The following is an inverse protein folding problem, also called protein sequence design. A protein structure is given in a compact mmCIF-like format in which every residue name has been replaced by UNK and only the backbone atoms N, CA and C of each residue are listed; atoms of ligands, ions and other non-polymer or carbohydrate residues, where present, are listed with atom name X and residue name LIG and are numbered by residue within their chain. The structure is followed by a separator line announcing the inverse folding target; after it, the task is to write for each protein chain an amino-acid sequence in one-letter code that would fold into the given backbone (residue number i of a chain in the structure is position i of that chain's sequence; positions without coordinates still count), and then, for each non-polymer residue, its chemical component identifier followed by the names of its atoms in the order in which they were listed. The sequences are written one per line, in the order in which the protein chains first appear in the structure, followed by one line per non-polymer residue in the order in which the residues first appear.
data_IF_063162910476
#
_entry.id   IF_063162910476
#
_cell.length_a   1.000
_cell.length_b   1.000
_cell.length_c   1.000
_cell.angle_alpha   90.00
_cell.angle_beta   90.00
_cell.angle_gamma   90.00
#
_symmetry.space_group_name_H-M   'P 1'
#
loop_
_entity.id
_entity.type
_entity.pdbx_description
1 polymer ?
#
# COMPACT_ATOMS: atom_id res chain seq x y z
N UNK A 1 15.60 23.50 15.56
CA UNK A 1 15.39 22.48 14.11
C UNK A 1 14.92 21.78 14.09
N UNK A 2 13.72 21.30 14.55
CA UNK A 2 12.89 19.76 14.87
C UNK A 2 11.36 19.68 14.47
N UNK A 3 11.11 20.58 13.45
CA UNK A 3 9.72 20.83 13.19
C UNK A 3 9.88 20.20 11.95
N UNK A 4 10.73 19.98 10.86
CA UNK A 4 10.74 19.67 9.55
C UNK A 4 10.64 18.44 9.07
N UNK A 5 11.03 17.76 10.27
CA UNK A 5 10.68 15.71 10.06
C UNK A 5 9.39 15.37 10.10
N UNK A 6 8.97 15.83 10.96
CA UNK A 6 7.39 15.33 11.80
C UNK A 6 6.37 15.34 10.58
N UNK A 7 6.47 16.95 9.56
CA UNK A 7 5.29 16.85 8.80
C UNK A 7 5.48 15.70 7.52
N UNK A 8 6.37 15.50 7.15
CA UNK A 8 6.59 14.26 5.83
C UNK A 8 6.02 13.38 6.18
N UNK A 9 6.24 12.77 7.79
CA UNK A 9 5.93 11.13 8.23
C UNK A 9 4.56 10.91 8.18
N UNK A 10 3.76 12.28 8.75
CA UNK A 10 1.98 12.39 8.86
C UNK A 10 1.48 12.49 7.75
N UNK A 11 2.46 13.13 6.26
CA UNK A 11 1.62 13.13 5.22
C UNK A 11 1.91 11.57 4.54
N UNK A 12 2.88 10.92 4.32
CA UNK A 12 3.25 9.98 3.92
C UNK A 12 2.22 9.16 4.52
N UNK A 13 2.16 9.09 6.00
CA UNK A 13 1.02 7.97 6.14
C UNK A 13 -0.84 8.09 6.03
N UNK A 14 -0.97 9.72 5.88
CA UNK A 14 -2.24 10.24 5.07
C UNK A 14 -2.46 9.85 3.86
N UNK A 15 -1.24 9.95 3.07
CA UNK A 15 -0.94 9.24 1.03
C UNK A 15 -1.07 7.91 1.17
N UNK A 16 -0.95 7.40 2.09
CA UNK A 16 -1.07 5.63 2.15
C UNK A 16 -2.15 5.14 2.54
N UNK A 17 -2.59 5.38 3.65
CA UNK A 17 -3.74 5.23 3.94
C UNK A 17 -4.94 6.05 2.42
N UNK A 18 -5.36 6.90 2.14
CA UNK A 18 -5.78 7.15 1.10
C UNK A 18 -5.58 6.40 -0.09
N UNK A 19 -4.36 5.92 -0.28
CA UNK A 19 -3.87 4.92 -1.76
C UNK A 19 -4.57 3.66 -1.21
N UNK A 20 -4.87 2.98 -0.08
CA UNK A 20 -5.25 2.12 0.57
C UNK A 20 -7.24 2.36 0.58
N UNK A 21 -7.25 3.18 0.75
CA UNK A 21 -8.89 3.44 0.93
C UNK A 21 -9.13 2.86 -0.90
N UNK A 22 -8.40 3.84 -1.67
CA UNK A 22 -9.03 3.79 -2.88
C UNK A 22 -8.90 2.05 -3.69
N UNK A 23 -7.83 1.72 -3.27
CA UNK A 23 -7.59 -0.13 -3.15
C UNK A 23 -8.64 -0.61 -2.89
N UNK A 24 -9.01 -0.64 -2.10
CA UNK A 24 -10.20 -1.48 -1.19
C UNK A 24 -11.69 -0.82 -1.29
N UNK A 25 -11.83 0.63 -1.71
CA UNK A 25 -13.21 0.76 -2.53
C UNK A 25 -13.19 0.25 -3.74
N UNK A 26 -12.58 0.61 -5.32
CA UNK A 26 -12.32 0.35 -6.38
C UNK A 26 -12.30 -1.86 -6.30
N UNK A 27 -11.38 -2.24 -5.49
CA UNK A 27 -11.54 -4.06 -5.38
C UNK A 27 -12.83 -4.45 -4.62
N UNK A 28 -13.48 -4.18 -3.89
CA UNK A 28 -15.04 -4.68 -3.22
C UNK A 28 -16.07 -3.77 -4.36
N UNK A 29 -15.76 -2.76 -5.16
CA UNK A 29 -16.63 -2.13 -5.77
C UNK A 29 -16.62 -2.99 -7.54
N UNK A 30 -15.74 -3.89 -7.62
CA UNK A 30 -15.76 -4.17 -8.88
C UNK A 30 -15.84 -5.59 -8.95
N UNK A 31 -15.54 -5.87 -7.57
CA UNK A 31 -16.11 -7.99 -7.00
C UNK A 31 -17.74 -7.80 -6.94
N UNK A 32 -17.99 -6.70 -6.18
CA UNK A 32 -19.54 -6.58 -5.79
C UNK A 32 -20.79 -6.24 -7.28
N UNK A 33 -19.90 -5.23 -7.83
CA UNK A 33 -20.77 -5.16 -9.57
C UNK A 33 -20.45 -6.72 -10.27
N UNK A 34 -20.14 -7.53 -9.93
CA UNK A 34 -19.98 -8.79 -10.84
C UNK A 34 -18.94 -8.83 -12.06
N UNK A 35 -18.17 -7.32 -11.90
CA UNK A 35 -17.74 -7.32 -13.40
C UNK A 35 -16.13 -8.14 -13.66
N UNK A 36 -15.88 -8.14 -12.28
CA UNK A 36 -14.41 -9.13 -12.41
C UNK A 36 -14.57 -9.84 -10.77
N UNK A 37 -13.82 -11.02 -11.50
CA UNK A 37 -13.33 -11.92 -9.84
C UNK A 37 -12.86 -11.20 -8.61
N UNK A 38 -12.80 -11.65 -7.38
CA UNK A 38 -12.08 -11.65 -6.33
C UNK A 38 -10.35 -11.14 -6.90
N UNK A 39 -9.95 -12.04 -7.48
CA UNK A 39 -8.51 -11.74 -8.06
C UNK A 39 -8.34 -10.67 -8.93
N UNK A 40 -8.89 -10.45 -10.11
CA UNK A 40 -8.80 -9.77 -11.28
C UNK A 40 -9.44 -8.15 -10.47
N UNK A 41 -10.47 -8.70 -9.44
CA UNK A 41 -10.85 -6.77 -8.62
C UNK A 41 -9.61 -6.59 -7.93
N UNK A 42 -9.09 -7.58 -7.37
CA UNK A 42 -8.49 -6.69 -6.49
C UNK A 42 -6.59 -6.17 -7.08
N UNK A 43 -6.55 -6.42 -8.06
CA UNK A 43 -5.44 -6.42 -9.33
C UNK A 43 -5.85 -4.93 -9.91
N UNK A 44 -7.03 -4.67 -10.02
CA UNK A 44 -7.78 -3.70 -10.48
C UNK A 44 -7.84 -2.68 -8.95
N UNK A 45 -7.89 -2.72 -8.48
CA UNK A 45 -7.71 -2.10 -7.08
C UNK A 45 -6.26 -1.57 -7.04
N UNK A 46 -5.51 -2.11 -7.05
CA UNK A 46 -4.08 -2.06 -7.11
C UNK A 46 -3.78 -1.22 -7.81
N UNK A 47 -4.22 -1.01 -9.57
CA UNK A 47 -3.72 -0.38 -10.54
C UNK A 47 -4.12 1.26 -10.36
N UNK A 48 -5.35 1.17 -9.72
CA UNK A 48 -6.46 2.21 -9.28
C UNK A 48 -5.09 3.27 -7.64
N UNK A 49 -5.19 2.78 -7.16
CA UNK A 49 -4.48 3.14 -5.76
C UNK A 49 -3.19 3.66 -6.37
N UNK A 50 -2.16 2.59 -7.12
CA UNK A 50 -0.55 3.53 -7.32
C UNK A 50 -0.59 4.77 -7.72
N UNK A 51 -1.42 5.21 -8.95
CA UNK A 51 -0.99 6.03 -8.94
C UNK A 51 -1.57 7.32 -7.87
N UNK A 52 -2.40 7.28 -7.39
CA UNK A 52 -2.93 8.18 -6.19
C UNK A 52 -2.01 7.86 -5.35
N UNK A 53 -0.96 7.07 -4.74
CA UNK A 53 -0.03 7.00 -3.59
C UNK A 53 1.00 7.58 -4.30
N UNK A 54 1.57 7.58 -5.75
CA UNK A 54 2.79 8.06 -6.41
C UNK A 54 2.49 9.40 -6.54
N UNK A 55 1.45 9.78 -6.90
CA UNK A 55 0.87 11.60 -6.96
C UNK A 55 0.81 12.01 -5.46
N UNK A 56 0.26 11.63 -4.88
CA UNK A 56 -0.18 11.70 -3.42
C UNK A 56 1.27 12.10 -2.95
N UNK A 57 2.04 11.22 -2.68
CA UNK A 57 3.77 11.11 -2.58
C UNK A 57 4.65 12.40 -2.82
N UNK A 58 4.64 12.74 -4.54
CA UNK A 58 5.30 13.36 -5.21
C UNK A 58 4.81 14.72 -4.53
N UNK A 59 3.51 15.08 -4.44
CA UNK A 59 2.67 16.69 -4.31
C UNK A 59 2.62 16.89 -2.82
N UNK A 60 2.89 16.01 -1.92
CA UNK A 60 2.53 16.70 -0.67
C UNK A 60 3.84 15.98 0.24
N UNK A 61 4.40 14.70 -0.02
CA UNK A 61 5.61 14.51 0.95
C UNK A 61 7.02 14.78 0.52
N UNK A 62 7.01 15.35 -0.73
CA UNK A 62 8.60 14.99 -1.64
C UNK A 62 8.47 16.76 -2.57
N UNK A 63 7.57 17.58 -2.32
CA UNK A 63 7.53 18.92 -2.97
C UNK A 63 8.52 20.10 -2.92
N UNK A 64 9.69 19.68 -2.30
CA UNK A 64 11.03 20.10 -1.90
C UNK A 64 12.12 19.59 -2.39
N UNK A 65 11.92 18.19 -2.67
CA UNK A 65 13.50 17.69 -3.50
C UNK A 65 13.28 17.48 -4.90
N UNK A 66 14.32 18.31 -5.49
CA UNK A 66 14.81 17.86 -6.94
C UNK A 66 15.88 16.65 -7.66
N UNK A 67 15.11 15.57 -6.83
CA UNK A 67 15.92 14.01 -7.37
C UNK A 67 15.15 13.58 -8.34
N UNK A 68 15.60 13.34 -9.62
CA UNK A 68 15.36 13.02 -10.77
C UNK A 68 14.68 11.90 -10.96
N UNK A 69 13.39 11.91 -11.38
CA UNK A 69 12.40 11.49 -12.05
C UNK A 69 12.88 9.77 -11.97
N UNK A 70 13.67 9.25 -12.91
CA UNK A 70 14.23 8.16 -13.35
C UNK A 70 14.39 7.15 -11.87
N UNK A 71 14.98 7.86 -11.20
CA UNK A 71 15.59 6.50 -9.94
C UNK A 71 14.70 6.33 -9.13
N UNK A 72 14.09 7.61 -8.37
CA UNK A 72 12.71 6.87 -7.61
C UNK A 72 11.59 6.40 -7.94
N UNK A 73 10.86 6.37 -9.03
CA UNK A 73 9.87 5.76 -9.62
C UNK A 73 9.91 4.40 -9.65
N UNK A 74 11.22 3.72 -10.17
CA UNK A 74 11.31 2.00 -10.47
C UNK A 74 11.70 1.21 -9.08
N UNK A 75 12.00 2.29 -8.33
CA UNK A 75 12.13 1.45 -6.62
C UNK A 75 10.90 1.62 -6.06
N UNK A 76 10.19 3.01 -5.72
CA UNK A 76 8.86 2.85 -5.39
C UNK A 76 7.93 1.88 -5.68
N UNK A 77 8.05 1.55 -7.11
CA UNK A 77 7.58 0.31 -8.37
C UNK A 77 7.52 -0.91 -7.64
N UNK A 78 8.70 -1.11 -7.71
CA UNK A 78 9.12 -2.31 -7.02
C UNK A 78 8.34 -2.38 -5.55
N UNK A 79 8.51 -1.70 -4.94
CA UNK A 79 7.98 -1.89 -3.41
C UNK A 79 6.36 -2.13 -3.26
N UNK A 80 5.87 -0.99 -4.29
CA UNK A 80 4.36 -1.50 -4.34
C UNK A 80 4.49 -2.73 -4.60
N UNK A 81 4.71 -2.87 -5.81
CA UNK A 81 4.42 -4.56 -6.65
C UNK A 81 4.66 -5.25 -5.70
N UNK A 82 5.96 -5.76 -4.87
CA UNK A 82 6.35 -6.59 -3.42
C UNK A 82 5.39 -6.72 -3.15
N UNK A 83 4.57 -5.37 -2.02
CA UNK A 83 3.32 -5.28 -1.48
C UNK A 83 2.23 -5.74 -1.95
N UNK A 84 2.03 -5.99 -3.11
CA UNK A 84 0.71 -6.00 -3.90
C UNK A 84 0.84 -7.73 -3.94
N UNK A 85 2.12 -8.16 -4.07
CA UNK A 85 2.09 -9.68 -4.69
C UNK A 85 1.96 -10.46 -3.38
N UNK A 86 2.47 -9.85 -2.23
CA UNK A 86 1.82 -10.74 -0.72
C UNK A 86 0.64 -10.31 -0.56
N UNK A 87 -0.12 -9.42 -0.78
CA UNK A 87 -1.56 -9.04 -0.33
C UNK A 87 -2.43 -10.02 -1.28
N UNK A 88 -1.87 -10.20 -2.20
CA UNK A 88 -2.66 -10.98 -3.58
C UNK A 88 -2.31 -12.56 -3.32
N UNK A 89 -1.64 -12.73 -2.62
CA UNK A 89 -1.21 -14.09 -1.88
C UNK A 89 -1.66 -14.43 -0.97
N UNK A 90 -2.22 -13.63 -0.29
CA UNK A 90 -2.70 -13.79 0.98
C UNK A 90 -4.33 -13.70 0.82
N UNK A 91 -4.69 -13.28 -0.03
CA UNK A 91 -5.94 -12.85 -0.37
C UNK A 91 -6.55 -13.84 -1.22
N UNK A 92 -5.48 -14.81 -2.46
CA UNK A 92 -5.82 -16.32 -2.70
C UNK A 92 -5.76 -17.33 -2.02
N UNK A 93 -4.73 -17.64 -1.01
CA UNK A 93 -5.21 -18.36 -0.03
C UNK A 93 -6.36 -17.97 0.78
N UNK A 94 -6.73 -17.26 1.37
CA UNK A 94 -8.07 -16.95 2.12
C UNK A 94 -9.23 -17.55 1.68
N UNK A 95 -9.34 -16.89 -0.14
CA UNK A 95 -10.59 -17.01 -0.37
C UNK A 95 -10.40 -18.79 -1.03
N UNK A 96 -9.10 -19.14 -1.38
CA UNK A 96 -9.22 -21.12 -1.28
C UNK A 96 -9.62 -21.84 -0.28
N UNK A 97 -8.86 -21.36 0.90
CA UNK A 97 -9.57 -22.12 1.95
C UNK A 97 -10.24 -21.91 2.84
N UNK A 98 -11.40 -20.75 2.91
CA UNK A 98 -12.02 -20.43 3.90
C UNK A 98 -13.47 -20.05 2.65
N UNK A 99 -14.68 -19.44 3.53
CA UNK A 99 -15.85 -19.51 2.92
C UNK A 99 -15.88 -18.42 2.99
N UNK A 100 -14.84 -17.14 3.48
CA UNK A 100 -14.75 -15.95 3.88
C UNK A 100 -15.53 -14.58 2.54
N UNK A 101 -16.04 -13.99 2.69
CA UNK A 101 -16.41 -13.00 2.09
C UNK A 101 -15.30 -12.37 1.39
N UNK A 102 -14.93 -12.11 -0.26
CA UNK A 102 -13.56 -11.18 -0.13
C UNK A 102 -13.66 -9.75 0.41
N UNK A 103 -14.76 -8.83 0.20
CA UNK A 103 -14.49 -8.19 0.77
C UNK A 103 -13.51 -7.69 2.62
N UNK A 104 -14.00 -8.51 3.11
CA UNK A 104 -13.74 -8.69 4.39
C UNK A 104 -11.92 -9.76 4.97
N UNK A 105 -12.16 -10.32 3.41
CA UNK A 105 -10.36 -11.01 3.11
C UNK A 105 -9.65 -10.01 3.35
N UNK A 106 -10.15 -9.36 2.35
CA UNK A 106 -8.99 -7.42 1.36
C UNK A 106 -9.04 -7.03 2.89
N UNK A 107 -10.03 -6.64 3.08
CA UNK A 107 -9.73 -5.64 4.46
C UNK A 107 -9.13 -6.23 5.81
N UNK A 108 -8.92 -7.32 5.71
CA UNK A 108 -7.94 -8.30 7.14
C UNK A 108 -6.93 -8.27 6.73
N UNK A 109 -6.12 -8.78 5.14
CA UNK A 109 -5.18 -8.43 4.57
C UNK A 109 -4.88 -7.52 4.75
N UNK A 110 -4.85 -6.40 4.44
CA UNK A 110 -4.35 -5.13 4.21
C UNK A 110 -4.51 -4.86 5.57
N UNK A 111 -4.82 -5.04 6.82
CA UNK A 111 -4.73 -4.79 8.30
C UNK A 111 -3.15 -5.61 8.52
N UNK A 112 -3.55 -7.02 7.89
CA UNK A 112 -2.03 -7.58 8.39
C UNK A 112 -0.62 -6.98 7.64
N UNK A 113 -0.76 -6.50 6.33
CA UNK A 113 -0.08 -6.21 5.28
C UNK A 113 0.83 -4.94 5.99
N UNK A 114 0.00 -3.96 6.55
CA UNK A 114 0.08 -2.44 7.17
C UNK A 114 1.09 -2.87 8.76
N UNK A 115 -0.01 -3.94 9.29
CA UNK A 115 0.66 -3.96 10.62
C UNK A 115 2.36 -4.82 10.14
N UNK A 116 2.38 -6.02 9.78
CA UNK A 116 3.61 -6.13 9.15
C UNK A 116 4.72 -5.22 8.37
N UNK A 117 4.50 -4.57 7.50
CA UNK A 117 5.35 -3.25 6.72
C UNK A 117 5.65 -2.13 8.05
N UNK A 118 4.42 -1.80 9.17
CA UNK A 118 5.08 -1.38 10.63
C UNK A 118 6.04 -2.30 11.46
N UNK A 119 5.89 -2.92 11.27
CA UNK A 119 6.67 -4.21 12.91
C UNK A 119 7.80 -4.50 11.77
N UNK A 120 8.44 -4.80 10.47
CA UNK A 120 9.53 -5.10 9.67
C UNK A 120 9.99 -3.58 9.87
N UNK A 121 9.15 -2.30 9.34
CA UNK A 121 9.96 -1.25 9.54
C UNK A 121 10.73 -0.42 10.80
N UNK A 122 9.93 -1.00 11.53
CA UNK A 122 10.41 -0.30 13.38
C UNK A 122 11.62 -1.81 13.62
N UNK A 123 11.22 -2.87 13.50
CA UNK A 123 12.42 -3.78 13.42
C UNK A 123 13.82 -3.62 12.78
N UNK A 124 13.88 -2.98 11.83
CA UNK A 124 14.87 -2.96 10.80
C UNK A 124 15.17 -1.85 10.34
N UNK A 125 14.48 -0.73 10.76
CA UNK A 125 15.03 0.60 10.60
C UNK A 125 15.87 1.20 12.33
N UNK A 126 15.18 0.19 13.07
CA UNK A 126 15.63 0.66 14.51
C UNK A 126 16.91 -0.53 14.83
N UNK A 127 17.17 -1.35 14.35
CA UNK A 127 18.70 -2.29 14.21
C UNK A 127 19.56 -1.28 14.08
N UNK A 128 20.23 -0.09 14.35
CA UNK A 128 20.93 0.44 14.03
C UNK A 128 22.12 0.43 15.43
N UNK A 129 22.74 -0.78 15.21
CA UNK A 129 24.36 0.07 16.12
C UNK A 129 23.94 -0.15 17.45
N UNK A 130 24.19 -0.69 18.69
CA UNK A 130 24.53 -1.31 19.94
C UNK A 130 26.34 0.19 19.64
N UNK A 131 26.37 1.22 20.55
CA UNK A 131 27.54 1.49 20.52
C UNK A 131 28.48 0.75 20.81
#
# INVERSE_FOLDING_TARGET
MMQKHRHSISWFAVVGALAAGVHYVVAVGLEYSHMLTAIYANTAGFLFAFPVSYFGHRKLSFSGHSSTHAHAFPRFFAVAVSGFLANQFLVINAIYFTAIPFWLVLGVVMVIVAVSTYFLSRFWAFKGKPS
#
